data_IF_954864382186
#
_entry.id   IF_954864382186
#
_cell.length_a   1.000
_cell.length_b   1.000
_cell.length_c   1.000
_cell.angle_alpha   90.00
_cell.angle_beta   90.00
_cell.angle_gamma   90.00
#
_symmetry.space_group_name_H-M   'P 1'
#
loop_
_entity.id
_entity.type
_entity.pdbx_description
1 polymer ?
#
# COMPACT_ATOMS: atom_id res chain seq x y z
N UNK A 1 -10.64 -30.35 8.37
CA UNK A 1 -11.69 -30.55 8.97
C UNK A 1 -12.85 -30.33 7.18
N UNK A 2 -13.21 -30.89 6.73
CA UNK A 2 -14.21 -29.92 5.40
C UNK A 2 -15.78 -29.92 6.15
N UNK A 3 -15.59 -28.32 6.68
CA UNK A 3 -16.82 -28.01 7.53
C UNK A 3 -18.00 -28.21 6.55
N UNK A 4 -19.10 -29.06 7.24
CA UNK A 4 -20.33 -29.22 6.46
C UNK A 4 -20.68 -28.16 6.08
N UNK A 5 -21.36 -28.29 4.93
CA UNK A 5 -22.15 -26.97 3.98
C UNK A 5 -23.31 -26.54 4.59
N UNK A 6 -23.82 -25.46 5.57
CA UNK A 6 -24.74 -25.39 6.36
C UNK A 6 -25.80 -24.71 5.52
N UNK A 7 -26.79 -25.56 4.69
CA UNK A 7 -27.91 -24.28 3.68
C UNK A 7 -28.73 -23.65 4.37
N UNK A 8 -28.41 -22.51 3.57
CA UNK A 8 -30.28 -21.49 4.52
C UNK A 8 -31.07 -21.56 4.16
N UNK A 9 -32.19 -21.35 4.73
CA UNK A 9 -33.46 -22.19 4.33
C UNK A 9 -33.99 -23.12 3.78
N UNK A 10 -32.64 -24.49 4.11
CA UNK A 10 -32.36 -25.17 3.41
C UNK A 10 -32.84 -25.44 2.01
N UNK A 11 -32.24 -24.58 1.25
CA UNK A 11 -32.19 -24.55 0.12
C UNK A 11 -30.71 -25.27 -0.35
N UNK A 12 -30.76 -26.59 -1.09
CA UNK A 12 -29.95 -27.15 -1.72
C UNK A 12 -29.94 -27.06 -2.82
N UNK A 13 -31.06 -26.08 -3.81
CA UNK A 13 -30.83 -26.11 -4.77
C UNK A 13 -32.21 -25.19 -5.40
N UNK A 14 -31.22 -23.52 -6.05
CA UNK A 14 -32.58 -22.52 -6.36
C UNK A 14 -33.50 -22.99 -7.50
N UNK A 15 -34.16 -21.75 -8.12
CA UNK A 15 -34.73 -22.40 -9.34
C UNK A 15 -33.69 -21.93 -10.38
N UNK A 16 -32.31 -21.14 -10.34
CA UNK A 16 -31.43 -20.79 -11.20
C UNK A 16 -30.79 -22.08 -10.67
N UNK A 17 -30.68 -23.31 -10.05
CA UNK A 17 -29.41 -24.46 -9.70
C UNK A 17 -28.31 -23.88 -8.75
N UNK A 18 -28.69 -23.23 -7.84
CA UNK A 18 -27.34 -22.47 -6.98
C UNK A 18 -27.82 -23.19 -5.45
N UNK A 19 -26.89 -23.24 -4.52
CA UNK A 19 -27.09 -23.77 -3.24
C UNK A 19 -27.79 -21.92 -2.53
N UNK A 20 -27.81 -22.14 -1.45
CA UNK A 20 -27.95 -21.03 -0.65
C UNK A 20 -27.14 -21.40 0.79
N UNK A 21 -26.03 -20.83 1.44
CA UNK A 21 -25.37 -21.33 2.00
C UNK A 21 -25.39 -19.92 3.37
N UNK A 22 -24.98 -20.42 4.23
CA UNK A 22 -24.93 -19.89 5.25
C UNK A 22 -23.50 -18.91 5.33
N UNK A 23 -23.52 -17.49 4.69
CA UNK A 23 -22.18 -16.77 4.86
C UNK A 23 -21.60 -17.25 6.09
N UNK A 24 -22.14 -17.11 7.23
CA UNK A 24 -21.33 -17.06 8.83
C UNK A 24 -21.20 -18.42 8.90
N UNK A 25 -19.94 -18.92 9.60
CA UNK A 25 -20.09 -20.26 10.42
C UNK A 25 -20.47 -20.14 11.89
N UNK A 26 -20.99 -20.82 12.82
CA UNK A 26 -21.66 -21.13 13.87
C UNK A 26 -21.04 -20.21 14.59
N UNK A 27 -19.70 -20.32 14.86
CA UNK A 27 -18.64 -19.20 15.57
C UNK A 27 -18.70 -17.50 15.23
N UNK A 28 -18.95 -17.39 13.92
CA UNK A 28 -19.21 -16.19 13.06
C UNK A 28 -20.85 -15.83 13.62
N UNK A 29 -21.60 -16.56 13.51
CA UNK A 29 -23.15 -16.44 14.28
C UNK A 29 -23.22 -15.83 15.13
N UNK A 30 -22.25 -16.53 16.25
CA UNK A 30 -22.16 -16.46 17.58
C UNK A 30 -21.11 -15.06 18.11
N UNK A 31 -20.38 -14.68 17.46
CA UNK A 31 -19.86 -13.21 17.20
C UNK A 31 -20.61 -11.85 16.83
N UNK A 32 -21.38 -12.29 15.86
CA UNK A 32 -22.54 -11.42 15.52
C UNK A 32 -23.22 -11.15 16.68
N UNK A 33 -23.94 -11.99 17.30
CA UNK A 33 -24.78 -11.77 18.62
C UNK A 33 -24.42 -10.76 19.11
N UNK A 34 -23.35 -11.35 19.38
CA UNK A 34 -22.22 -10.25 20.90
C UNK A 34 -21.99 -9.46 20.18
N UNK A 35 -21.45 -8.61 18.99
CA UNK A 35 -21.45 -7.76 18.22
C UNK A 35 -22.93 -6.41 18.19
N UNK A 36 -24.17 -7.30 18.37
CA UNK A 36 -25.03 -6.08 17.72
C UNK A 36 -25.56 -6.08 19.20
N UNK A 37 -25.70 -6.83 20.32
CA UNK A 37 -25.50 -6.68 21.77
C UNK A 37 -24.67 -5.63 22.49
N UNK A 38 -23.31 -5.59 22.27
CA UNK A 38 -22.55 -5.43 22.88
C UNK A 38 -22.27 -3.52 22.69
N UNK A 39 -22.25 -3.60 21.17
CA UNK A 39 -22.11 -2.11 20.39
C UNK A 39 -24.01 -1.58 20.21
N UNK A 40 -24.95 -1.94 19.94
CA UNK A 40 -25.88 -1.68 19.58
C UNK A 40 -26.16 -1.63 18.15
N UNK A 41 -25.55 -2.02 17.42
CA UNK A 41 -25.61 -2.27 15.84
C UNK A 41 -26.23 -2.93 15.14
N UNK A 42 -26.66 -3.01 14.45
CA UNK A 42 -28.07 -3.38 13.51
C UNK A 42 -27.22 -5.55 13.49
N UNK A 43 -28.13 -5.79 13.13
CA UNK A 43 -28.12 -7.34 13.59
C UNK A 43 -27.12 -7.38 11.87
N UNK A 44 -27.68 -6.67 10.80
CA UNK A 44 -27.10 -6.82 9.33
C UNK A 44 -25.40 -6.66 9.60
N UNK A 45 -25.29 -5.12 10.26
CA UNK A 45 -24.06 -4.72 10.30
C UNK A 45 -22.99 -5.90 10.80
N UNK A 46 -23.66 -6.30 12.17
CA UNK A 46 -22.79 -7.32 13.30
C UNK A 46 -22.45 -8.42 12.44
N UNK A 47 -23.56 -9.11 11.45
CA UNK A 47 -23.16 -10.54 10.42
C UNK A 47 -22.29 -9.95 9.51
N UNK A 48 -22.03 -8.55 9.07
CA UNK A 48 -20.95 -8.59 8.03
C UNK A 48 -19.72 -8.25 8.50
N UNK A 49 -19.74 -7.45 9.98
CA UNK A 49 -18.32 -7.67 10.82
C UNK A 49 -17.81 -9.15 11.24
N UNK A 50 -19.04 -10.33 12.15
CA UNK A 50 -18.26 -11.31 11.66
C UNK A 50 -18.23 -12.33 10.49
N UNK A 51 -18.56 -11.96 9.24
CA UNK A 51 -18.55 -12.87 8.13
C UNK A 51 -16.72 -12.16 7.46
N UNK A 52 -16.42 -10.62 7.97
CA UNK A 52 -14.74 -10.24 7.99
C UNK A 52 -13.77 -10.57 8.84
N UNK A 53 -14.39 -11.75 9.92
CA UNK A 53 -12.95 -11.97 10.78
C UNK A 53 -13.28 -11.21 12.08
N UNK A 54 -14.27 -9.51 12.12
CA UNK A 54 -13.88 -9.10 13.42
C UNK A 54 -14.74 -9.51 14.38
N UNK A 55 -13.89 -9.44 15.87
CA UNK A 55 -14.51 -10.12 16.90
C UNK A 55 -15.30 -8.99 17.43
N UNK A 56 -15.70 -8.95 18.62
CA UNK A 56 -16.83 -8.43 19.53
C UNK A 56 -15.45 -6.96 19.51
N UNK A 57 -14.60 -8.35 20.35
CA UNK A 57 -12.84 -6.94 20.74
C UNK A 57 -12.94 -5.68 19.73
N UNK A 58 -12.99 -6.29 18.51
CA UNK A 58 -12.22 -5.51 17.65
C UNK A 58 -13.72 -4.24 16.82
N UNK A 59 -14.69 -4.44 17.55
CA UNK A 59 -15.76 -4.01 16.53
C UNK A 59 -15.70 -2.33 15.98
N UNK A 60 -14.93 -1.66 17.65
CA UNK A 60 -15.38 -0.58 17.80
C UNK A 60 -13.85 -0.12 16.75
N UNK A 61 -12.80 -0.60 16.88
CA UNK A 61 -11.79 -0.42 16.00
C UNK A 61 -11.53 -0.08 14.78
N UNK A 62 -12.71 -1.40 14.17
CA UNK A 62 -13.33 -1.59 12.57
C UNK A 62 -14.32 -0.34 12.46
N UNK A 63 -15.01 0.16 12.89
CA UNK A 63 -16.15 0.81 12.77
C UNK A 63 -15.45 2.22 12.84
N UNK A 64 -14.56 2.63 13.81
CA UNK A 64 -13.85 4.18 13.58
C UNK A 64 -12.29 3.81 14.00
N UNK A 65 -12.04 3.79 13.00
CA UNK A 65 -10.60 3.53 12.31
C UNK A 65 -9.54 4.76 12.65
N UNK A 66 -8.92 4.67 14.06
CA UNK A 66 -7.78 5.70 13.61
C UNK A 66 -6.68 6.06 13.35
N UNK A 67 -6.07 6.91 12.45
CA UNK A 67 -4.62 6.40 11.66
C UNK A 67 -3.85 6.01 13.20
N UNK A 68 -3.48 7.00 14.28
CA UNK A 68 -2.88 6.51 15.30
C UNK A 68 -3.00 5.15 16.12
N UNK A 69 -4.36 4.57 15.84
CA UNK A 69 -4.43 2.73 16.42
C UNK A 69 -4.28 1.85 15.00
N UNK A 70 -3.90 2.70 13.74
CA UNK A 70 -3.74 1.26 12.38
C UNK A 70 -2.69 1.60 12.12
N UNK A 71 -2.02 2.72 11.76
CA UNK A 71 -0.30 2.80 11.80
C UNK A 71 0.38 1.86 12.58
N UNK A 72 1.27 0.80 11.77
CA UNK A 72 2.60 0.40 12.84
C UNK A 72 3.25 1.63 13.15
N UNK A 73 4.40 1.10 13.76
CA UNK A 73 5.61 1.70 13.84
C UNK A 73 5.73 1.54 12.49
N UNK A 74 6.31 2.58 11.74
CA UNK A 74 7.16 2.75 10.46
C UNK A 74 8.51 2.02 10.41
N UNK A 75 9.36 2.15 11.89
CA UNK A 75 10.70 1.44 11.50
C UNK A 75 10.26 0.03 11.62
N UNK A 76 8.96 -0.58 11.49
CA UNK A 76 8.68 -2.46 11.45
C UNK A 76 9.07 -2.60 9.95
N UNK A 77 8.86 -1.11 8.76
CA UNK A 77 9.02 -1.70 7.55
C UNK A 77 10.47 -1.75 7.73
N UNK A 78 10.56 -2.96 6.73
CA UNK A 78 12.26 -3.44 6.43
C UNK A 78 12.96 -2.05 5.55
N UNK A 79 14.01 -2.18 6.45
CA UNK A 79 15.02 -0.48 5.89
C UNK A 79 14.48 1.33 5.84
N UNK A 80 13.67 0.76 6.36
CA UNK A 80 12.46 2.21 6.84
C UNK A 80 13.66 3.22 7.43
N UNK A 81 13.90 3.20 8.35
CA UNK A 81 15.13 3.77 8.99
C UNK A 81 16.46 4.53 8.15
N UNK A 82 16.87 3.71 7.15
CA UNK A 82 17.61 3.89 6.00
C UNK A 82 17.33 4.81 5.11
N UNK A 83 16.03 4.21 5.10
CA UNK A 83 15.16 5.09 4.00
C UNK A 83 14.93 6.62 4.23
N UNK A 84 14.80 6.70 5.71
CA UNK A 84 14.17 8.10 6.03
C UNK A 84 15.54 9.12 6.46
N UNK A 85 16.95 8.47 6.83
CA UNK A 85 17.60 8.64 7.29
C UNK A 85 18.48 9.49 5.99
N UNK A 86 18.78 8.57 4.44
CA UNK A 86 18.93 8.99 3.84
C UNK A 86 18.26 10.14 3.03
N UNK A 87 16.96 10.30 3.12
CA UNK A 87 15.71 10.97 2.45
C UNK A 87 16.09 12.55 3.57
N UNK A 88 16.25 12.46 4.86
CA UNK A 88 16.64 13.54 5.65
C UNK A 88 18.30 14.00 5.54
N UNK A 89 19.34 13.13 5.02
CA UNK A 89 20.48 13.85 4.30
C UNK A 89 20.18 14.72 3.21
N UNK A 90 19.19 13.78 2.35
CA UNK A 90 19.06 14.67 1.13
C UNK A 90 18.37 16.47 1.31
N UNK A 91 17.45 16.83 1.98
CA UNK A 91 17.09 17.36 2.70
C UNK A 91 18.25 18.58 3.59
N UNK A 92 18.76 17.98 4.40
CA UNK A 92 19.90 18.92 5.12
C UNK A 92 21.15 19.23 4.21
N UNK A 93 21.42 18.50 3.23
CA UNK A 93 22.41 18.74 2.19
C UNK A 93 21.93 19.69 0.83
N UNK A 94 20.85 19.77 0.74
CA UNK A 94 19.94 20.39 -0.48
C UNK A 94 20.31 19.61 -1.73
N UNK A 95 20.38 18.77 -1.37
CA UNK A 95 20.32 17.71 -2.79
C UNK A 95 19.55 17.75 -3.65
N UNK A 96 19.43 17.49 -5.31
CA UNK A 96 18.83 17.30 -6.36
C UNK A 96 18.22 16.14 -6.45
N UNK A 97 16.90 15.95 -6.19
CA UNK A 97 16.17 14.61 -5.84
C UNK A 97 15.28 14.82 -7.17
N UNK A 98 15.09 13.41 -7.77
CA UNK A 98 13.85 12.95 -8.79
C UNK A 98 13.74 11.59 -8.19
N UNK A 99 12.21 12.19 -8.30
CA UNK A 99 10.97 11.41 -7.55
C UNK A 99 10.63 10.50 -9.14
N UNK A 100 11.03 9.13 -9.07
CA UNK A 100 10.15 7.37 -10.17
C UNK A 100 9.13 7.26 -9.81
N UNK A 101 8.25 7.62 -10.42
CA UNK A 101 6.93 7.10 -10.04
C UNK A 101 6.18 6.57 -10.91
N UNK A 102 5.48 5.29 -10.90
CA UNK A 102 4.53 4.55 -11.55
C UNK A 102 3.40 5.32 -11.95
N UNK A 103 2.83 4.59 -13.05
CA UNK A 103 2.16 5.80 -14.21
C UNK A 103 0.43 6.01 -13.60
N UNK A 104 -0.29 5.00 -12.76
CA UNK A 104 -1.37 4.62 -11.89
C UNK A 104 -1.72 6.03 -10.91
N UNK A 105 -2.38 5.71 -10.03
CA UNK A 105 -3.52 6.37 -8.98
C UNK A 105 -2.03 6.35 -7.86
N UNK A 106 -1.93 5.42 -7.55
CA UNK A 106 -0.65 5.15 -6.39
C UNK A 106 0.65 5.90 -6.88
N UNK A 107 1.16 5.42 -7.48
CA UNK A 107 2.55 6.07 -8.17
C UNK A 107 2.51 7.33 -8.54
N UNK A 108 1.19 7.92 -9.10
CA UNK A 108 0.78 9.74 -9.26
C UNK A 108 0.97 10.09 -7.59
N UNK A 109 -0.11 9.83 -7.01
CA UNK A 109 -0.22 10.22 -5.71
C UNK A 109 0.81 10.15 -4.99
N UNK A 110 1.43 9.07 -4.95
CA UNK A 110 2.92 9.16 -3.69
C UNK A 110 4.24 9.91 -4.71
N UNK A 111 3.98 9.97 -5.61
CA UNK A 111 4.93 11.18 -6.17
C UNK A 111 4.48 12.61 -6.10
N UNK A 112 3.35 12.80 -6.07
CA UNK A 112 3.08 14.36 -5.59
C UNK A 112 3.24 14.47 -4.14
N UNK A 113 3.38 13.32 -3.10
CA UNK A 113 3.11 13.73 -2.22
C UNK A 113 4.97 13.79 -1.50
N UNK A 114 5.39 13.07 -2.23
CA UNK A 114 7.15 12.88 -1.95
C UNK A 114 7.28 14.32 -2.55
N UNK A 115 6.87 15.22 -3.84
CA UNK A 115 7.10 16.15 -4.26
C UNK A 115 6.59 17.60 -3.47
N UNK A 116 5.72 17.66 -2.75
CA UNK A 116 4.80 18.50 -1.61
C UNK A 116 5.65 18.32 -0.31
N UNK A 117 6.20 17.30 -0.02
CA UNK A 117 7.19 17.29 1.20
C UNK A 117 8.56 17.63 0.97
N UNK A 118 9.18 17.61 0.07
CA UNK A 118 10.40 17.92 -0.44
C UNK A 118 10.61 19.26 -0.77
N UNK A 119 9.36 20.06 -1.48
CA UNK A 119 8.94 21.64 -1.42
C UNK A 119 8.85 22.40 -0.27
N UNK A 120 8.34 21.35 0.56
CA UNK A 120 7.90 22.43 1.68
C UNK A 120 9.48 22.54 2.33
N UNK A 121 10.86 22.05 2.74
CA UNK A 121 11.96 21.78 3.04
C UNK A 121 12.67 22.55 1.62
N UNK A 122 11.82 23.38 0.71
CA UNK A 122 13.10 23.98 -0.45
C UNK A 122 13.89 23.16 -0.88
N UNK A 123 13.79 21.75 -1.35
CA UNK A 123 14.63 20.65 -2.29
C UNK A 123 14.34 20.80 -3.65
N UNK A 124 15.05 20.99 -4.62
CA UNK A 124 15.03 21.10 -5.59
C UNK A 124 14.63 19.42 -6.01
N UNK A 125 13.66 19.34 -7.04
CA UNK A 125 13.13 17.52 -7.21
C UNK A 125 12.35 18.25 -8.83
N UNK A 126 12.60 16.73 -8.80
CA UNK A 126 11.85 16.52 -10.20
C UNK A 126 10.87 15.25 -10.55
N UNK A 127 9.51 15.12 -10.84
CA UNK A 127 8.91 13.57 -11.06
C UNK A 127 9.19 13.50 -12.78
N UNK A 128 9.36 11.84 -12.42
CA UNK A 128 9.56 11.16 -13.27
C UNK A 128 9.01 10.04 -13.75
N UNK A 129 7.75 10.02 -14.52
CA UNK A 129 7.04 8.92 -15.23
C UNK A 129 7.07 8.49 -16.33
N UNK A 130 7.72 7.47 -16.47
CA UNK A 130 7.60 6.72 -17.64
C UNK A 130 6.44 6.54 -18.46
N UNK A 131 6.94 6.75 -19.81
CA UNK A 131 6.03 6.06 -20.99
C UNK A 131 5.89 5.17 -21.07
N UNK A 132 4.80 4.61 -20.52
CA UNK A 132 4.19 3.08 -20.99
C UNK A 132 4.60 2.46 -22.08
N UNK A 133 4.26 3.23 -23.21
CA UNK A 133 4.35 2.51 -24.63
C UNK A 133 5.77 2.79 -25.04
N UNK A 134 6.72 3.90 -24.85
CA UNK A 134 8.12 4.16 -25.08
C UNK A 134 8.79 2.74 -24.36
N UNK A 135 8.60 2.99 -23.19
CA UNK A 135 10.01 2.82 -22.00
C UNK A 135 9.66 1.51 -21.70
N UNK A 136 8.08 1.45 -21.47
CA UNK A 136 7.78 -0.21 -20.71
C UNK A 136 7.53 0.45 -19.26
N UNK A 137 7.02 -0.51 -18.57
CA UNK A 137 6.77 -0.40 -17.01
C UNK A 137 8.30 -0.56 -15.60
N UNK A 138 7.83 0.43 -14.96
CA UNK A 138 8.75 1.13 -13.90
C UNK A 138 10.24 1.92 -14.13
N UNK A 139 11.00 1.81 -13.25
CA UNK A 139 12.43 2.03 -14.05
C UNK A 139 13.38 1.21 -14.63
N UNK A 140 14.01 2.47 -15.65
CA UNK A 140 14.88 1.87 -16.72
C UNK A 140 16.32 2.28 -16.36
N UNK A 141 17.23 1.54 -17.25
CA UNK A 141 18.60 2.39 -16.84
C UNK A 141 18.99 3.50 -17.60
N UNK A 142 18.19 3.62 -18.57
CA UNK A 142 18.06 5.15 -19.64
C UNK A 142 17.74 5.90 -18.96
N UNK A 143 16.73 6.05 -18.37
CA UNK A 143 15.79 7.51 -17.59
C UNK A 143 16.56 7.49 -16.25
N UNK A 144 16.91 6.09 -15.42
CA UNK A 144 18.05 6.31 -14.47
C UNK A 144 18.94 7.66 -14.28
N UNK A 145 19.68 6.84 -15.58
CA UNK A 145 21.08 7.89 -15.97
C UNK A 145 20.80 9.12 -16.37
N UNK A 146 19.59 9.26 -17.24
CA UNK A 146 19.34 10.52 -17.68
C UNK A 146 18.71 11.48 -16.28
N UNK A 147 18.54 11.11 -15.46
CA UNK A 147 18.12 11.83 -14.22
C UNK A 147 19.57 12.10 -13.36
N UNK A 148 20.37 11.30 -13.59
CA UNK A 148 21.64 11.80 -12.58
C UNK A 148 22.39 12.49 -13.83
N UNK A 149 22.17 12.51 -15.21
CA UNK A 149 23.28 13.68 -15.70
C UNK A 149 22.51 14.92 -15.83
N UNK A 150 20.88 14.93 -15.72
CA UNK A 150 20.38 16.06 -15.15
C UNK A 150 20.46 16.63 -13.95
N UNK A 151 21.36 16.09 -13.05
CA UNK A 151 21.94 16.43 -11.83
C UNK A 151 21.38 16.15 -10.66
N UNK A 152 20.66 15.11 -10.59
CA UNK A 152 20.06 14.26 -8.93
C UNK A 152 20.93 13.25 -8.85
N UNK A 153 21.37 13.43 -7.52
CA UNK A 153 22.27 12.89 -6.28
C UNK A 153 21.43 12.14 -5.61
N UNK A 154 20.09 12.00 -5.62
CA UNK A 154 19.33 11.13 -5.05
C UNK A 154 17.88 10.50 -6.14
N UNK A 155 18.09 9.77 -6.12
CA UNK A 155 16.88 8.99 -6.86
C UNK A 155 15.67 8.40 -5.81
N UNK A 156 14.55 8.72 -5.82
CA UNK A 156 13.13 8.36 -4.88
C UNK A 156 12.65 7.16 -5.79
N UNK A 157 12.67 6.19 -5.99
CA UNK A 157 11.09 5.30 -6.41
C UNK A 157 10.31 4.97 -5.89
N UNK A 158 9.09 5.58 -6.55
CA UNK A 158 7.41 5.43 -5.70
C UNK A 158 6.73 4.38 -6.31
N UNK A 159 6.21 3.31 -5.46
CA UNK A 159 5.10 2.33 -6.15
C UNK A 159 5.43 1.73 -7.25
N UNK A 160 7.40 1.57 -7.38
CA UNK A 160 8.11 1.02 -8.44
C UNK A 160 9.48 0.61 -8.02
N UNK A 161 9.97 -0.33 -8.80
CA UNK A 161 11.76 -0.46 -8.42
C UNK A 161 12.51 -1.72 -7.63
N UNK A 162 11.44 -2.44 -7.14
CA UNK A 162 11.60 -4.02 -6.17
C UNK A 162 12.45 -4.69 -7.31
N UNK A 163 11.96 -4.78 -8.39
CA UNK A 163 12.45 -6.09 -9.77
C UNK A 163 13.00 -5.17 -10.21
N UNK A 164 13.78 -4.08 -10.20
CA UNK A 164 14.90 -3.24 -11.63
C UNK A 164 16.57 -2.40 -10.86
N UNK A 165 16.89 -3.95 -10.41
CA UNK A 165 18.07 -4.56 -9.83
C UNK A 165 19.48 -3.28 -11.14
N UNK A 166 19.18 -4.23 -12.38
CA UNK A 166 19.72 -3.31 -13.64
C UNK A 166 19.73 -1.57 -13.62
N UNK A 167 18.41 -1.11 -13.28
CA UNK A 167 17.86 0.50 -12.85
C UNK A 167 19.05 0.89 -11.93
N UNK A 168 18.51 0.25 -11.05
CA UNK A 168 19.66 0.97 -9.70
C UNK A 168 20.97 1.29 -9.58
N UNK A 169 21.84 -0.39 -10.26
CA UNK A 169 23.17 -0.30 -10.90
C UNK A 169 23.49 0.75 -11.62
N UNK A 170 22.75 1.07 -12.90
CA UNK A 170 23.07 2.17 -13.59
C UNK A 170 22.42 3.37 -12.84
N UNK A 171 22.03 3.74 -11.98
CA UNK A 171 22.00 4.92 -11.49
C UNK A 171 23.29 5.06 -10.81
N UNK A 172 23.77 3.68 -9.33
CA UNK A 172 24.41 3.90 -9.26
C UNK A 172 26.17 4.11 -9.20
N UNK A 173 26.33 3.43 -10.73
CA UNK A 173 27.35 3.36 -11.67
C UNK A 173 27.35 5.42 -12.34
N UNK A 174 26.17 5.99 -12.47
CA UNK A 174 26.24 7.03 -13.07
C UNK A 174 26.30 8.18 -12.07
N UNK A 175 26.42 7.89 -10.49
CA UNK A 175 26.90 8.91 -9.67
C UNK A 175 25.83 9.12 -8.65
N UNK A 176 24.62 8.30 -8.88
CA UNK A 176 23.77 8.68 -7.30
C UNK A 176 22.78 7.63 -6.78
N UNK A 177 22.43 7.86 -5.63
CA UNK A 177 21.80 6.93 -5.11
C UNK A 177 20.41 6.58 -5.29
N UNK A 178 19.87 5.76 -4.78
CA UNK A 178 18.68 5.32 -4.70
C UNK A 178 17.67 4.95 -3.68
N UNK A 179 16.76 4.91 -3.32
CA UNK A 179 15.93 4.82 -2.51
C UNK A 179 14.99 4.04 -3.44
N UNK A 180 14.14 2.91 -2.78
CA UNK A 180 13.06 2.03 -3.81
C UNK A 180 11.65 1.96 -2.35
N UNK A 181 10.77 2.29 -2.87
CA UNK A 181 9.52 2.87 -1.76
C UNK A 181 8.48 1.69 -2.46
N UNK A 182 8.12 0.33 -2.57
CA UNK A 182 7.32 -0.09 -3.17
C UNK A 182 6.78 -1.80 -2.71
N UNK A 183 5.64 -1.80 -3.15
CA UNK A 183 4.76 -2.90 -2.12
C UNK A 183 4.50 -4.19 -3.48
N UNK A 184 5.06 -3.76 -4.34
CA UNK A 184 5.02 -5.10 -5.34
C UNK A 184 5.93 -6.36 -4.83
N UNK A 185 5.79 -7.82 -5.80
CA UNK A 185 6.16 -9.17 -4.74
C UNK A 185 7.68 -9.33 -6.43
#
# INVERSE_FOLDING_TARGET
MTGERRFFLDVRQSATGVSWEHRLTERQDMAALAIAQGYGVPDIVARVLAGRGVTAEQTERFLDPTIRNMLPDPASLTDMDKAAARIAQAVTAREKVAIFGDYDVDGAASSALLKRFLAHFSVPSEIYIPDRIFEGYGPNPEAMRELVSRGATLIVTVDCGTNSAASIDAAKAAGADVVVLDHHQ
#
